data_IF_231541894044
#
_entry.id   IF_231541894044
#
_cell.length_a   1.000
_cell.length_b   1.000
_cell.length_c   1.000
_cell.angle_alpha   90.00
_cell.angle_beta   90.00
_cell.angle_gamma   90.00
#
_symmetry.space_group_name_H-M   'P 1'
#
loop_
_entity.id
_entity.type
_entity.pdbx_description
1 polymer ?
#
# COMPACT_ATOMS: atom_id res chain seq x y z
N UNK A 1 -33.84 4.74 -15.74
CA UNK A 1 -33.84 6.26 -15.16
C UNK A 1 -33.94 5.80 -13.62
N UNK A 2 -34.72 5.69 -13.42
CA UNK A 2 -35.05 5.39 -11.81
C UNK A 2 -34.68 3.96 -11.12
N UNK A 3 -34.55 3.07 -11.92
CA UNK A 3 -33.92 1.77 -11.23
C UNK A 3 -32.24 2.10 -11.11
N UNK A 4 -31.54 2.22 -12.30
CA UNK A 4 -30.02 2.80 -12.18
C UNK A 4 -29.81 3.66 -11.26
N UNK A 5 -30.74 4.72 -10.70
CA UNK A 5 -29.95 5.68 -9.79
C UNK A 5 -30.40 5.61 -8.30
N UNK A 6 -31.65 4.39 -8.27
CA UNK A 6 -31.85 3.82 -6.98
C UNK A 6 -30.85 2.80 -6.66
N UNK A 7 -30.09 2.20 -7.97
CA UNK A 7 -28.67 1.11 -7.52
C UNK A 7 -27.50 2.18 -7.41
N UNK A 8 -27.39 3.16 -8.07
CA UNK A 8 -26.35 3.50 -7.92
C UNK A 8 -25.98 4.55 -6.48
N UNK A 9 -27.08 5.01 -5.83
CA UNK A 9 -27.21 5.38 -4.65
C UNK A 9 -26.83 4.29 -4.04
N UNK A 10 -27.44 3.00 -3.79
CA UNK A 10 -27.05 1.82 -2.74
C UNK A 10 -25.72 1.42 -3.00
N UNK A 11 -25.28 1.29 -3.93
CA UNK A 11 -23.91 0.80 -4.64
C UNK A 11 -22.90 1.96 -4.00
N UNK A 12 -23.10 3.24 -3.93
CA UNK A 12 -21.98 4.12 -3.22
C UNK A 12 -21.98 4.17 -1.70
N UNK A 13 -23.69 3.78 -1.49
CA UNK A 13 -23.61 4.03 -0.15
C UNK A 13 -22.83 2.50 0.54
N UNK A 14 -23.25 1.41 0.25
CA UNK A 14 -22.68 0.37 0.35
C UNK A 14 -21.09 0.25 0.75
N UNK A 15 -20.19 0.40 -0.32
CA UNK A 15 -19.20 0.99 -1.19
C UNK A 15 -17.97 1.53 0.32
N UNK A 16 -19.04 2.99 0.83
CA UNK A 16 -18.60 3.81 1.69
C UNK A 16 -18.47 2.75 3.06
N UNK A 17 -19.77 2.32 3.23
CA UNK A 17 -19.90 1.19 4.90
C UNK A 17 -18.67 0.35 4.75
N UNK A 18 -18.43 0.13 3.65
CA UNK A 18 -17.04 -1.52 3.92
C UNK A 18 -16.13 -0.95 3.59
N UNK A 19 -15.65 0.31 3.51
CA UNK A 19 -14.50 0.61 2.63
C UNK A 19 -13.66 0.90 4.04
N UNK A 20 -13.76 1.38 5.20
CA UNK A 20 -12.72 1.18 6.32
C UNK A 20 -13.02 0.10 6.87
N UNK A 21 -14.10 -1.09 6.66
CA UNK A 21 -13.49 -2.63 7.38
C UNK A 21 -12.85 -3.03 6.42
N UNK A 22 -12.70 -2.59 5.46
CA UNK A 22 -12.00 -3.65 3.98
C UNK A 22 -10.40 -2.70 4.61
N UNK A 23 -10.32 -0.95 4.49
CA UNK A 23 -9.00 -0.95 4.69
C UNK A 23 -8.35 -1.91 6.40
N UNK A 24 -9.05 -1.07 7.19
CA UNK A 24 -8.77 -1.91 8.32
C UNK A 24 -8.33 -3.07 8.69
N UNK A 25 -8.89 -4.37 7.28
CA UNK A 25 -8.73 -5.74 7.74
C UNK A 25 -8.00 -5.93 6.68
N UNK A 26 -7.33 -5.13 5.78
CA UNK A 26 -6.17 -5.36 4.86
C UNK A 26 -4.94 -4.63 5.52
N UNK A 27 -4.66 -4.34 6.07
CA UNK A 27 -3.70 -3.37 7.08
C UNK A 27 -3.27 -4.29 8.00
N UNK A 28 -4.28 -5.28 8.69
CA UNK A 28 -3.76 -5.87 8.86
C UNK A 28 -3.33 -6.95 8.85
N UNK A 29 -3.80 -7.42 7.86
CA UNK A 29 -3.24 -8.60 7.06
C UNK A 29 -2.07 -8.43 6.57
N UNK A 30 -1.80 -7.25 5.86
CA UNK A 30 -0.25 -6.90 5.21
C UNK A 30 0.82 -7.01 6.51
N UNK A 31 0.39 -6.46 7.69
CA UNK A 31 1.46 -6.64 8.71
C UNK A 31 1.41 -7.43 9.38
N UNK A 32 0.70 -8.54 9.09
CA UNK A 32 0.95 -10.02 10.00
C UNK A 32 2.23 -11.02 8.71
N UNK A 33 1.62 -10.11 7.46
CA UNK A 33 2.10 -11.74 6.35
C UNK A 33 3.69 -10.59 6.03
N UNK A 34 4.04 -9.49 6.54
CA UNK A 34 5.24 -9.33 6.77
C UNK A 34 6.31 -10.08 7.12
N UNK A 35 5.82 -10.73 8.19
CA UNK A 35 6.72 -11.64 8.68
C UNK A 35 6.98 -12.96 7.59
N UNK A 36 6.66 -13.02 6.51
CA UNK A 36 6.86 -14.27 5.69
C UNK A 36 7.99 -13.32 4.15
N UNK A 37 8.17 -11.88 4.61
CA UNK A 37 9.13 -11.37 3.51
C UNK A 37 10.35 -11.95 3.10
N UNK A 38 11.01 -12.52 3.93
CA UNK A 38 12.47 -13.20 4.22
C UNK A 38 12.42 -14.79 3.34
N UNK A 39 11.76 -14.93 2.87
CA UNK A 39 11.30 -16.07 1.81
C UNK A 39 10.79 -15.70 0.58
N UNK A 40 12.74 -15.92 -0.24
CA UNK A 40 12.28 -15.22 -1.33
C UNK A 40 11.49 -15.81 -2.42
N UNK A 41 10.74 -16.97 -2.55
CA UNK A 41 9.97 -17.40 -3.30
C UNK A 41 8.34 -16.83 -2.82
N UNK A 42 8.30 -16.18 -1.51
CA UNK A 42 7.06 -16.07 -1.58
C UNK A 42 6.44 -14.53 -2.56
N UNK A 43 5.28 -14.92 -2.67
CA UNK A 43 4.34 -14.11 -3.69
C UNK A 43 3.82 -13.06 -3.22
N UNK A 44 4.13 -12.62 -1.95
CA UNK A 44 3.98 -11.55 -1.00
C UNK A 44 5.28 -10.20 -1.20
N UNK A 45 6.27 -10.91 -1.02
CA UNK A 45 7.83 -10.20 -0.86
C UNK A 45 7.53 -9.88 -2.50
N UNK A 46 7.41 -10.37 -3.48
CA UNK A 46 7.17 -9.67 -5.02
C UNK A 46 6.41 -8.21 -5.00
N UNK A 47 5.37 -8.70 -4.51
CA UNK A 47 4.15 -7.65 -4.72
C UNK A 47 4.68 -6.39 -3.42
N UNK A 48 5.54 -6.92 -2.75
CA UNK A 48 5.20 -5.31 -1.33
C UNK A 48 6.55 -5.15 -2.32
N UNK A 49 7.63 -5.74 -2.92
CA UNK A 49 8.84 -5.52 -3.68
C UNK A 49 8.38 -4.51 -4.46
N UNK A 50 7.64 -4.49 -5.65
CA UNK A 50 6.76 -3.93 -6.44
C UNK A 50 6.26 -2.59 -6.23
N UNK A 51 5.35 -2.56 -5.42
CA UNK A 51 4.27 -1.61 -4.73
C UNK A 51 5.26 -0.50 -3.96
N UNK A 52 6.66 -0.73 -3.17
CA UNK A 52 7.76 -0.28 -2.82
C UNK A 52 8.17 0.62 -3.65
N UNK A 53 8.66 -0.20 -5.06
CA UNK A 53 9.46 0.89 -6.25
C UNK A 53 8.28 1.58 -6.28
N UNK A 54 7.14 1.20 -7.12
CA UNK A 54 6.03 2.06 -7.79
C UNK A 54 5.70 3.95 -7.44
N UNK A 55 4.92 3.31 -5.67
CA UNK A 55 4.45 4.56 -5.09
C UNK A 55 5.83 5.06 -3.98
N UNK A 56 7.36 4.83 -3.97
CA UNK A 56 8.15 4.89 -3.15
C UNK A 56 7.58 5.57 -1.79
N UNK A 57 7.63 4.17 -1.29
CA UNK A 57 7.37 4.02 0.18
C UNK A 57 7.83 3.13 0.69
N UNK A 58 7.76 2.45 2.03
CA UNK A 58 8.49 1.58 2.68
C UNK A 58 7.76 1.40 4.18
N UNK A 59 7.55 -0.09 4.20
CA UNK A 59 6.76 -0.46 5.02
C UNK A 59 5.35 -0.45 4.87
N UNK A 60 4.55 -0.97 5.58
CA UNK A 60 3.04 -0.87 5.77
C UNK A 60 2.42 0.37 5.80
N UNK A 61 2.99 0.48 7.36
CA UNK A 61 2.42 1.97 7.66
C UNK A 61 3.44 3.44 7.66
N UNK A 62 4.84 2.40 8.23
CA UNK A 62 6.15 3.20 8.43
C UNK A 62 7.09 2.27 7.91
N UNK A 63 8.50 2.78 7.76
CA UNK A 63 9.92 1.82 7.24
C UNK A 63 9.83 0.92 8.22
N UNK A 64 9.60 1.29 9.53
CA UNK A 64 10.16 0.85 10.85
C UNK A 64 9.36 -0.48 11.24
N UNK A 65 8.13 -0.71 10.42
CA UNK A 65 8.07 -2.02 10.77
C UNK A 65 8.36 -3.41 10.18
N UNK A 66 9.70 -2.69 9.22
CA UNK A 66 10.63 -4.01 9.24
C UNK A 66 11.44 -4.64 10.26
N UNK A 67 11.73 -3.28 11.16
CA UNK A 67 12.34 -3.75 12.26
C UNK A 67 11.30 -4.64 13.47
N UNK A 68 10.00 -3.52 13.54
CA UNK A 68 8.98 -4.34 14.41
C UNK A 68 8.84 -5.87 14.51
N UNK A 69 8.77 -6.31 13.07
CA UNK A 69 8.60 -7.51 12.86
C UNK A 69 9.59 -8.80 13.01
N UNK A 70 11.04 -8.38 13.45
CA UNK A 70 11.78 -8.80 14.10
C UNK A 70 12.27 -9.94 13.31
N UNK A 71 12.37 -9.82 11.76
CA UNK A 71 12.21 -11.09 11.05
C UNK A 71 13.48 -10.51 10.05
N UNK A 72 14.56 -10.07 10.73
CA UNK A 72 16.26 -9.84 10.47
C UNK A 72 16.92 -9.98 11.97
N UNK A 73 16.40 -10.51 12.97
CA UNK A 73 17.04 -11.19 14.27
C UNK A 73 17.47 -9.97 14.91
N UNK A 74 17.02 -8.72 14.98
CA UNK A 74 17.14 -7.77 16.00
C UNK A 74 17.74 -6.74 14.78
N UNK A 75 17.96 -6.85 13.70
CA UNK A 75 19.42 -6.04 12.80
C UNK A 75 17.91 -4.94 12.25
N UNK A 76 18.17 -3.61 11.96
CA UNK A 76 17.53 -2.46 11.67
C UNK A 76 17.51 -2.39 9.87
N UNK A 77 17.25 -3.59 8.98
CA UNK A 77 17.24 -3.99 7.90
C UNK A 77 15.75 -3.21 7.13
N UNK A 78 15.61 -3.17 5.80
CA UNK A 78 14.32 -2.52 4.86
C UNK A 78 15.03 -3.49 3.94
N UNK A 79 13.81 -3.74 2.77
CA UNK A 79 14.16 -4.38 1.44
C UNK A 79 15.08 -3.35 0.63
N UNK A 80 16.02 -3.63 -0.13
CA UNK A 80 16.48 -2.51 -1.00
C UNK A 80 15.16 -1.79 -1.88
N UNK A 81 13.89 -2.60 -2.01
CA UNK A 81 12.98 -1.55 -2.88
C UNK A 81 12.16 -0.62 -2.24
N UNK A 82 13.06 -0.20 -0.61
CA UNK A 82 12.82 0.79 0.06
C UNK A 82 13.59 1.86 -0.28
N UNK A 83 14.94 1.45 -0.93
CA UNK A 83 16.17 2.68 -1.18
C UNK A 83 15.47 3.37 -2.35
N UNK A 84 15.72 4.67 -2.21
CA UNK A 84 15.79 5.76 -2.70
C UNK A 84 16.62 5.65 -4.53
N UNK A 85 18.05 5.17 -4.14
CA UNK A 85 19.22 4.84 -5.21
C UNK A 85 19.13 2.90 -4.71
N UNK A 86 18.09 2.12 -5.63
CA UNK A 86 18.09 0.89 -5.13
C UNK A 86 19.46 0.56 -5.77
N UNK A 87 20.32 -0.33 -4.55
CA UNK A 87 21.53 -0.88 -5.16
C UNK A 87 21.34 -2.49 -4.38
N UNK A 88 22.47 -3.05 -4.20
CA UNK A 88 22.03 -4.54 -3.39
C UNK A 88 22.79 -4.33 -2.46
N UNK A 89 22.13 -4.50 -1.22
CA UNK A 89 22.10 -3.92 0.08
C UNK A 89 22.29 -3.23 0.62
N UNK A 90 21.50 -2.34 0.27
CA UNK A 90 21.23 -0.95 0.17
C UNK A 90 20.67 -0.50 1.92
N UNK A 91 19.84 -1.43 1.79
CA UNK A 91 18.98 -1.73 3.01
C UNK A 91 19.20 -1.72 4.28
N UNK A 92 20.15 -2.71 4.19
CA UNK A 92 21.61 -3.46 5.62
C UNK A 92 21.97 -2.44 6.01
N UNK A 93 22.45 -1.05 5.76
CA UNK A 93 23.25 -0.37 6.57
C UNK A 93 22.44 1.18 6.93
N UNK A 94 21.11 1.10 7.58
CA UNK A 94 20.02 2.43 8.04
C UNK A 94 20.67 2.77 9.06
N UNK A 95 21.28 4.02 9.15
CA UNK A 95 21.15 4.90 10.37
C UNK A 95 20.23 4.96 10.93
N UNK A 96 19.56 4.97 11.47
CA UNK A 96 17.99 5.31 11.70
C UNK A 96 17.66 6.79 12.20
N UNK A 97 19.13 7.54 12.41
CA UNK A 97 19.12 8.97 12.66
C UNK A 97 19.72 9.56 11.75
N UNK A 98 19.91 8.68 10.33
CA UNK A 98 20.38 9.39 9.18
C UNK A 98 19.13 8.83 8.09
N UNK A 99 17.77 8.99 7.95
CA UNK A 99 17.07 8.07 7.09
C UNK A 99 16.90 8.68 5.56
N UNK A 100 16.72 9.92 6.20
CA UNK A 100 16.72 11.03 5.12
C UNK A 100 17.51 11.16 3.76
N UNK A 101 16.78 10.86 2.41
CA UNK A 101 17.94 10.80 1.36
C UNK A 101 18.49 9.26 0.82
N UNK A 102 18.10 8.47 2.17
CA UNK A 102 18.69 7.15 1.87
C UNK A 102 17.43 6.32 1.30
N UNK A 103 16.26 6.31 2.20
CA UNK A 103 15.34 5.44 2.06
C UNK A 103 14.13 6.17 2.05
N UNK A 104 13.07 5.55 1.09
CA UNK A 104 11.61 6.28 1.56
C UNK A 104 10.95 5.90 3.31
N UNK A 105 10.76 6.80 3.88
CA UNK A 105 10.16 6.61 5.33
C UNK A 105 8.51 6.47 5.37
N UNK A 106 7.99 6.73 3.84
CA UNK A 106 6.37 6.84 4.15
C UNK A 106 5.49 4.95 4.10
N UNK A 107 4.72 4.84 4.98
CA UNK A 107 4.56 3.96 4.38
C UNK A 107 3.26 3.77 3.19
N UNK A 108 3.84 2.14 2.58
CA UNK A 108 2.50 2.00 1.31
C UNK A 108 1.29 2.12 2.03
N UNK A 109 0.58 1.65 2.59
CA UNK A 109 -0.85 1.63 2.97
C UNK A 109 -1.69 2.77 2.98
N UNK A 110 -1.04 4.04 3.16
CA UNK A 110 -1.65 5.21 2.99
C UNK A 110 -1.66 5.52 1.19
N UNK A 111 -0.24 5.42 0.97
CA UNK A 111 -0.33 5.71 -0.45
C UNK A 111 -1.48 4.61 -1.55
N UNK A 112 -1.49 3.83 -1.02
CA UNK A 112 -2.24 2.47 -2.12
C UNK A 112 -4.01 2.94 -1.99
N UNK A 113 -4.37 3.44 -0.60
CA UNK A 113 -5.67 3.77 -0.53
C UNK A 113 -6.07 5.43 -1.26
N UNK A 114 -4.73 6.13 -1.31
CA UNK A 114 -4.92 7.08 -2.12
C UNK A 114 -5.03 6.96 -3.70
N UNK A 115 -3.79 6.27 -4.11
CA UNK A 115 -3.77 5.61 -5.71
C UNK A 115 -5.46 5.28 -5.71
N UNK A 116 -6.07 3.86 -5.34
CA UNK A 116 -6.83 3.70 -5.37
C UNK A 116 -8.12 4.36 -5.32
N UNK A 117 -8.42 5.71 -4.59
CA UNK A 117 -9.03 6.52 -4.61
C UNK A 117 -9.09 7.49 -5.75
N UNK A 118 -7.71 7.55 -6.50
CA UNK A 118 -7.61 8.75 -7.33
C UNK A 118 -8.19 8.08 -8.73
N UNK A 119 -8.16 6.83 -8.59
CA UNK A 119 -8.97 5.58 -9.94
C UNK A 119 -10.23 5.72 -9.61
N UNK A 120 -10.87 5.32 -8.37
CA UNK A 120 -11.91 5.32 -8.55
C UNK A 120 -12.93 6.56 -8.50
N UNK A 121 -12.26 7.64 -8.12
CA UNK A 121 -12.53 9.06 -8.89
C UNK A 121 -13.07 8.98 -10.34
N UNK A 122 -12.04 8.57 -11.04
CA UNK A 122 -11.86 8.73 -12.88
C UNK A 122 -12.89 7.83 -13.01
N UNK A 123 -13.16 6.73 -12.89
CA UNK A 123 -14.64 5.23 -12.81
C UNK A 123 -15.44 6.10 -12.54
N UNK A 124 -15.35 6.37 -11.56
CA UNK A 124 -17.14 6.78 -11.28
C UNK A 124 -17.22 8.84 -11.78
N UNK A 125 -16.64 9.68 -12.62
CA UNK A 125 -16.88 10.50 -13.07
C UNK A 125 -17.14 9.66 -14.60
N UNK A 126 -16.38 8.98 -15.19
CA UNK A 126 -16.84 8.45 -16.83
C UNK A 126 -18.48 7.68 -16.38
N UNK A 127 -18.39 7.09 -15.32
CA UNK A 127 -19.66 6.56 -15.21
C UNK A 127 -21.49 7.29 -14.91
N UNK A 128 -20.86 8.62 -14.52
CA UNK A 128 -21.56 9.70 -14.37
C UNK A 128 -21.82 10.26 -15.36
N UNK A 129 -20.83 10.39 -16.39
CA UNK A 129 -21.28 11.07 -18.13
C UNK A 129 -22.09 10.15 -18.89
N UNK A 130 -21.82 9.03 -18.66
CA UNK A 130 -22.59 7.77 -19.26
C UNK A 130 -24.13 7.58 -19.20
N UNK A 131 -24.39 8.14 -17.84
CA UNK A 131 -25.83 8.47 -17.09
C UNK A 131 -26.27 9.15 -17.56
N UNK A 132 -25.66 10.08 -18.32
CA UNK A 132 -26.69 11.71 -18.60
C UNK A 132 -26.71 11.23 -20.12
N UNK A 133 -25.92 10.86 -20.93
CA UNK A 133 -26.02 10.62 -22.44
C UNK A 133 -26.82 9.54 -23.05
N UNK A 134 -27.14 8.45 -22.19
CA UNK A 134 -28.20 7.47 -22.19
C UNK A 134 -29.57 8.07 -21.57
#
# INVERSE_FOLDING_TARGET
>A
MVIIFAGLLIGVVFVIALNERIAISTRKELLNNIRQYPNEENTFRKKMDAIQRRLHCCGIDEYRDWFNADIWSGQTYVPDSCCIEEKFDCGKQINVNETNGLIYTDGCFNLIQMEINRNLMIVGILSFVLVFVE
#
